data_IF_081866383222
#
_entry.id   IF_081866383222
#
_cell.length_a   1.000
_cell.length_b   1.000
_cell.length_c   1.000
_cell.angle_alpha   90.00
_cell.angle_beta   90.00
_cell.angle_gamma   90.00
#
_symmetry.space_group_name_H-M   'P 1'
#
loop_
_entity.id
_entity.type
_entity.pdbx_description
1 polymer ?
#
# COMPACT_ATOMS: atom_id res chain seq x y z
N UNK A 1 -14.15 13.02 3.98
CA UNK A 1 -13.38 13.30 2.74
C UNK A 1 -12.59 11.62 2.69
N UNK A 2 -12.89 10.67 1.20
CA UNK A 2 -12.20 9.61 1.41
C UNK A 2 -10.89 9.56 0.52
N UNK A 3 -10.21 9.41 0.70
CA UNK A 3 -8.45 9.18 -0.54
C UNK A 3 -8.28 7.98 -1.04
N UNK A 4 -8.16 7.58 -2.33
CA UNK A 4 -7.50 6.37 -2.33
C UNK A 4 -5.96 6.34 -2.64
N UNK A 5 -5.28 5.62 -2.59
CA UNK A 5 -3.91 5.43 -1.91
C UNK A 5 -2.98 4.22 -2.93
N UNK A 6 -1.84 4.91 -3.69
CA UNK A 6 -1.54 3.30 -4.08
C UNK A 6 0.13 3.18 -3.83
N UNK A 7 0.33 2.14 -3.29
CA UNK A 7 2.00 2.01 -3.19
C UNK A 7 2.44 0.34 -3.93
N UNK A 8 3.86 0.75 -4.49
CA UNK A 8 4.38 -0.73 -5.49
C UNK A 8 5.33 -1.41 -4.62
N UNK A 9 5.95 -1.05 -3.57
CA UNK A 9 6.93 -1.54 -2.65
C UNK A 9 7.01 -1.16 -1.02
N UNK A 10 7.63 -1.33 -0.18
CA UNK A 10 7.58 -1.82 0.97
C UNK A 10 8.29 -0.20 1.51
N UNK A 11 9.22 0.49 0.11
CA UNK A 11 9.48 1.90 1.04
C UNK A 11 8.56 2.74 0.64
N UNK A 12 7.02 2.63 -0.50
CA UNK A 12 6.36 3.59 -0.40
C UNK A 12 5.10 3.55 0.39
N UNK A 13 4.95 2.34 0.84
CA UNK A 13 4.37 2.27 2.45
C UNK A 13 4.47 2.96 3.25
N UNK A 14 6.30 2.79 3.98
CA UNK A 14 6.02 3.43 4.90
C UNK A 14 5.92 5.11 4.46
N UNK A 15 6.46 5.24 3.60
CA UNK A 15 6.42 6.42 3.17
C UNK A 15 4.65 7.45 3.50
N UNK A 16 4.08 6.20 2.72
CA UNK A 16 2.70 6.45 2.86
C UNK A 16 2.10 6.72 4.17
N UNK A 17 2.07 5.97 5.09
CA UNK A 17 1.97 5.79 6.49
C UNK A 17 2.63 7.21 7.10
N UNK A 18 3.45 7.29 6.94
CA UNK A 18 3.89 9.22 7.13
C UNK A 18 2.52 9.95 6.81
N UNK A 19 2.41 10.43 5.96
CA UNK A 19 1.54 10.87 5.11
C UNK A 19 -0.14 10.91 5.67
N UNK A 20 -0.55 9.26 5.67
CA UNK A 20 -1.64 8.98 6.33
C UNK A 20 -1.40 9.73 7.96
N UNK A 21 -0.42 9.51 8.59
CA UNK A 21 -0.61 9.76 9.62
C UNK A 21 -1.03 11.57 10.25
N UNK A 22 0.03 12.25 9.32
CA UNK A 22 -0.24 13.44 9.38
C UNK A 22 -1.51 14.21 9.19
N UNK A 23 -1.97 13.66 8.20
CA UNK A 23 -3.43 13.95 7.20
C UNK A 23 -4.25 13.87 8.44
N UNK A 24 -4.41 12.92 8.85
CA UNK A 24 -5.30 12.00 10.52
C UNK A 24 -5.13 13.60 11.06
N UNK A 25 -3.93 13.65 11.86
CA UNK A 25 -3.68 14.81 12.86
C UNK A 25 -4.67 15.62 12.42
N UNK A 26 -4.35 16.18 11.38
CA UNK A 26 -4.79 17.62 10.73
C UNK A 26 -6.59 17.98 10.24
N UNK A 27 -7.09 16.17 10.06
CA UNK A 27 -8.31 16.14 9.46
C UNK A 27 -8.81 15.18 10.03
N UNK A 28 -10.53 15.30 10.64
CA UNK A 28 -10.52 14.33 12.13
C UNK A 28 -11.41 13.62 11.13
N UNK A 29 -12.34 13.65 9.91
CA UNK A 29 -13.10 13.25 8.79
C UNK A 29 -12.21 12.91 7.60
N UNK A 30 -11.72 12.09 7.69
CA UNK A 30 -10.99 11.90 6.40
C UNK A 30 -10.57 10.20 6.60
N UNK A 31 -10.73 9.28 5.42
CA UNK A 31 -10.56 7.79 5.35
C UNK A 31 -10.03 7.55 4.43
N UNK A 32 -9.04 6.61 4.31
CA UNK A 32 -7.70 6.03 3.41
C UNK A 32 -8.37 4.53 3.05
N UNK A 33 -8.29 4.37 1.65
CA UNK A 33 -8.42 3.33 1.10
C UNK A 33 -7.60 3.05 -0.42
N UNK A 34 -7.02 1.87 -0.40
CA UNK A 34 -6.28 1.31 -1.90
C UNK A 34 -5.28 -0.02 -1.40
N UNK A 35 -4.49 0.30 -2.76
CA UNK A 35 -3.00 -0.52 -2.33
C UNK A 35 -2.03 0.00 -1.74
N UNK A 36 -1.97 -1.00 -0.54
CA UNK A 36 -0.43 -0.63 0.26
C UNK A 36 -0.39 -1.84 1.37
N UNK A 37 0.52 -1.57 2.10
CA UNK A 37 1.18 -2.91 2.72
C UNK A 37 1.02 -2.27 4.51
N UNK A 38 1.70 -3.36 5.23
CA UNK A 38 0.94 -3.24 6.89
C UNK A 38 1.26 -1.80 7.52
N UNK A 39 2.54 -1.21 7.04
CA UNK A 39 2.52 0.23 7.72
C UNK A 39 1.27 1.15 7.52
N UNK A 40 0.62 1.23 5.74
CA UNK A 40 0.00 1.92 6.43
C UNK A 40 -1.63 1.27 6.91
N UNK A 41 -1.61 0.08 6.52
CA UNK A 41 -2.57 -0.74 7.50
C UNK A 41 -2.75 -0.21 8.85
N UNK A 42 -1.92 0.12 9.70
CA UNK A 42 -1.74 0.25 10.82
C UNK A 42 -1.94 1.85 11.23
N UNK A 43 -1.61 2.59 10.09
CA UNK A 43 -2.33 3.77 10.29
C UNK A 43 -3.80 4.11 9.88
N UNK A 44 -4.39 3.08 9.68
CA UNK A 44 -5.50 2.95 9.60
C UNK A 44 -6.51 2.90 7.67
N UNK A 45 -5.67 2.53 7.10
CA UNK A 45 -5.99 2.76 5.67
C UNK A 45 -6.99 1.02 5.03
N UNK A 46 -7.73 1.41 4.52
CA UNK A 46 -8.23 0.29 4.09
C UNK A 46 -7.65 -0.67 3.31
N UNK A 47 -7.39 -1.81 3.29
CA UNK A 47 -6.24 -2.56 2.30
C UNK A 47 -7.23 -3.19 1.12
N UNK A 48 -7.15 -2.42 0.14
CA UNK A 48 -8.11 -3.51 -0.99
C UNK A 48 -7.19 -4.08 -1.62
N UNK A 49 -5.81 -4.32 -1.47
CA UNK A 49 -4.95 -5.38 -2.32
C UNK A 49 -3.59 -5.36 -1.37
N UNK A 50 -2.86 -6.04 -0.68
CA UNK A 50 -1.49 -5.86 -0.08
C UNK A 50 -0.52 -5.81 -1.73
N UNK A 51 0.40 -5.17 -0.93
CA UNK A 51 1.40 -5.09 -1.94
C UNK A 51 2.91 -5.94 -2.25
N UNK A 52 2.74 -6.97 -0.66
CA UNK A 52 3.42 -8.16 -0.92
C UNK A 52 3.31 -9.33 -2.09
N UNK A 53 1.56 -8.95 -2.32
CA UNK A 53 1.03 -10.29 -3.17
C UNK A 53 0.96 -9.72 -4.35
N UNK A 54 1.24 -8.53 -4.86
CA UNK A 54 1.65 -8.05 -5.90
C UNK A 54 3.35 -8.29 -6.66
N UNK A 55 4.33 -8.11 -5.14
CA UNK A 55 5.47 -8.99 -5.55
C UNK A 55 5.62 -10.05 -5.46
N UNK A 56 5.03 -11.03 -5.57
CA UNK A 56 5.18 -12.46 -5.11
C UNK A 56 4.30 -12.69 -6.83
N UNK A 57 3.42 -12.20 -7.44
CA UNK A 57 3.06 -12.19 -8.46
C UNK A 57 4.19 -12.17 -9.54
N UNK A 58 4.80 -11.19 -9.42
CA UNK A 58 5.61 -10.13 -10.37
C UNK A 58 6.78 -11.32 -10.73
N UNK A 59 7.57 -11.88 -9.10
CA UNK A 59 8.56 -12.81 -9.37
C UNK A 59 8.12 -14.12 -9.81
N UNK A 60 7.17 -14.88 -9.14
CA UNK A 60 6.57 -15.84 -9.89
C UNK A 60 6.34 -16.01 -12.21
N UNK A 61 6.25 -14.78 -12.14
CA UNK A 61 5.50 -15.24 -13.70
C UNK A 61 7.31 -14.73 -14.29
N UNK A 62 8.42 -13.57 -13.46
CA UNK A 62 9.67 -13.71 -14.13
C UNK A 62 9.97 -15.08 -14.21
N UNK A 63 9.74 -15.87 -13.18
CA UNK A 63 10.56 -17.20 -13.54
C UNK A 63 9.87 -18.12 -14.46
N UNK A 64 8.42 -18.35 -14.60
CA UNK A 64 7.51 -18.71 -15.42
C UNK A 64 8.52 -18.21 -17.00
N UNK A 65 9.21 -16.92 -17.28
CA UNK A 65 9.36 -16.68 -18.52
C UNK A 65 10.73 -17.09 -18.89
N UNK A 66 11.46 -17.56 -17.91
CA UNK A 66 12.79 -18.33 -18.06
C UNK A 66 12.80 -19.75 -18.50
N UNK A 67 12.48 -19.90 -19.57
CA UNK A 67 12.70 -21.20 -19.88
C UNK A 67 14.33 -21.37 -21.00
N UNK A 68 14.72 -22.12 -19.97
CA UNK A 68 16.06 -22.69 -20.49
C UNK A 68 15.65 -23.76 -21.91
#
# INVERSE_FOLDING_TARGET
MKFFVSTGEASGDLHLSYLVKSVKVRYKDVNFVGVAGEKSQKEGVEILQDINELAIMGFTEVLKNINF
#
